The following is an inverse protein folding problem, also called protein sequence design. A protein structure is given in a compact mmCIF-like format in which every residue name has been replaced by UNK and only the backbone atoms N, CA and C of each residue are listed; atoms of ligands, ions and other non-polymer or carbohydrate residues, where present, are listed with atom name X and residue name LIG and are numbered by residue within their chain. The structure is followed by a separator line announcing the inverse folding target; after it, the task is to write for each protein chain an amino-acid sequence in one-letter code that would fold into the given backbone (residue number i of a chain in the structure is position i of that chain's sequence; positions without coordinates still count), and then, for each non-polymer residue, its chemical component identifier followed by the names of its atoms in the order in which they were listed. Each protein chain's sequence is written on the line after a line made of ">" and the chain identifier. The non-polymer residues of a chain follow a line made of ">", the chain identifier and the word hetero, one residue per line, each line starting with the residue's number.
data_IF_810748377324
#
_entry.id   IF_810748377324
#
_cell.length_a   1.000
_cell.length_b   1.000
_cell.length_c   1.000
_cell.angle_alpha   90.00
_cell.angle_beta   90.00
_cell.angle_gamma   90.00
#
_symmetry.space_group_name_H-M   'P 1'
#
loop_
_entity.id
_entity.type
_entity.pdbx_description
1 polymer ?
#
# COMPACT_ATOMS: atom_id res chain seq x y z
N UNK A 1 27.17 8.08 65.05
CA UNK A 1 28.02 8.32 63.41
C UNK A 1 26.99 8.29 62.85
N UNK A 2 25.93 8.23 62.50
CA UNK A 2 24.90 8.00 61.40
C UNK A 2 24.84 8.34 60.07
N UNK A 3 25.38 7.27 59.03
CA UNK A 3 25.48 7.43 57.51
C UNK A 3 24.38 8.54 57.01
N UNK A 4 24.57 8.68 55.76
CA UNK A 4 23.61 10.19 55.46
C UNK A 4 22.60 9.10 54.33
N UNK A 5 21.73 8.70 54.34
CA UNK A 5 20.82 7.71 53.58
C UNK A 5 21.09 8.54 51.85
N UNK A 6 21.39 7.64 50.84
CA UNK A 6 21.80 7.98 49.35
C UNK A 6 20.30 8.09 48.89
N UNK A 7 20.09 9.35 48.57
CA UNK A 7 18.93 10.43 47.95
C UNK A 7 19.34 9.47 46.67
N UNK A 8 18.31 8.30 46.23
CA UNK A 8 18.14 7.77 45.03
C UNK A 8 17.35 8.83 44.26
N UNK A 9 18.12 9.33 43.21
CA UNK A 9 17.71 10.53 42.21
C UNK A 9 16.38 9.59 41.04
N UNK A 10 15.03 9.75 41.36
CA UNK A 10 14.44 9.73 40.33
C UNK A 10 15.08 9.99 39.20
N UNK A 11 14.81 8.42 38.17
CA UNK A 11 15.13 9.13 37.11
C UNK A 11 13.72 10.38 36.32
N UNK A 12 14.34 11.53 36.18
CA UNK A 12 14.11 12.48 35.14
C UNK A 12 12.75 12.15 33.81
N UNK A 13 11.67 12.11 34.68
CA UNK A 13 10.92 11.48 33.40
C UNK A 13 9.80 12.77 33.55
N UNK A 14 10.44 13.94 33.47
CA UNK A 14 9.67 15.56 33.22
C UNK A 14 9.31 15.82 32.52
N UNK A 15 10.12 15.81 31.03
CA UNK A 15 10.10 16.37 30.16
C UNK A 15 9.87 15.45 28.33
N UNK A 16 8.48 15.01 28.66
CA UNK A 16 8.06 14.75 27.42
C UNK A 16 7.36 15.70 27.20
N UNK A 17 7.63 16.74 26.56
CA UNK A 17 7.38 18.33 25.71
C UNK A 17 7.15 17.63 24.43
N UNK A 18 6.34 16.89 23.93
CA UNK A 18 5.84 17.14 22.51
C UNK A 18 6.58 16.98 21.45
N UNK A 19 6.77 15.93 20.87
CA UNK A 19 6.96 15.47 19.77
C UNK A 19 6.99 13.84 19.85
N UNK A 20 5.93 13.07 19.28
CA UNK A 20 6.55 11.40 19.61
C UNK A 20 7.70 11.12 18.34
N UNK A 21 8.88 10.60 19.15
CA UNK A 21 10.42 10.47 18.04
C UNK A 21 9.97 9.69 16.55
N UNK A 22 9.56 10.00 15.95
CA UNK A 22 9.18 9.22 14.70
C UNK A 22 8.29 9.98 13.70
N UNK A 23 7.67 10.99 14.15
CA UNK A 23 6.50 11.59 13.72
C UNK A 23 7.16 12.48 12.69
N UNK A 24 7.87 12.95 12.89
CA UNK A 24 8.44 14.46 12.46
C UNK A 24 9.78 14.19 12.06
N UNK A 25 10.64 12.73 11.57
CA UNK A 25 12.14 12.90 11.33
C UNK A 25 11.97 12.27 9.69
N UNK A 26 13.22 12.96 8.88
CA UNK A 26 12.95 12.48 7.63
C UNK A 26 13.18 11.15 7.50
N UNK A 27 12.27 11.04 6.20
CA UNK A 27 12.48 9.37 5.93
C UNK A 27 13.72 9.28 4.51
N UNK A 28 14.33 8.35 4.51
CA UNK A 28 15.44 8.14 4.02
C UNK A 28 15.19 8.35 2.13
N UNK A 29 16.04 8.13 1.74
CA UNK A 29 15.77 8.26 0.32
C UNK A 29 15.34 6.76 -0.52
N UNK A 30 15.51 5.83 0.03
CA UNK A 30 15.24 4.30 0.01
C UNK A 30 13.70 4.14 0.61
N UNK A 31 13.21 5.28 1.81
CA UNK A 31 12.40 4.30 1.66
C UNK A 31 11.60 5.62 1.03
N UNK A 32 11.94 6.76 0.33
CA UNK A 32 10.51 7.88 -0.39
C UNK A 32 10.78 7.52 -1.75
N UNK A 33 11.89 6.80 -2.24
CA UNK A 33 11.71 5.89 -3.97
C UNK A 33 10.44 5.13 -3.39
N UNK A 34 11.32 3.72 -2.50
CA UNK A 34 9.77 2.99 -2.40
C UNK A 34 8.74 3.24 -2.48
N UNK A 35 8.04 4.17 -1.94
CA UNK A 35 6.76 4.57 -1.61
C UNK A 35 6.37 5.26 -3.17
N UNK A 36 6.77 5.99 -3.83
CA UNK A 36 6.48 6.35 -4.82
C UNK A 36 6.66 5.53 -6.16
N UNK A 37 7.47 4.42 -5.64
CA UNK A 37 7.47 3.13 -6.77
C UNK A 37 6.33 2.81 -6.73
N UNK A 38 6.17 1.90 -5.26
CA UNK A 38 4.91 1.32 -4.92
C UNK A 38 3.43 2.25 -5.44
N UNK A 39 3.35 3.46 -5.27
CA UNK A 39 2.31 4.02 -5.57
C UNK A 39 2.54 4.31 -6.77
N UNK A 40 2.86 4.46 -8.09
CA UNK A 40 2.82 4.12 -9.54
C UNK A 40 2.13 3.08 -9.87
N UNK A 41 3.19 1.99 -9.12
CA UNK A 41 2.36 0.44 -9.53
C UNK A 41 1.06 -0.23 -9.16
N UNK A 42 0.75 0.42 -7.96
CA UNK A 42 -0.64 -0.03 -7.45
C UNK A 42 -1.43 1.23 -8.23
N UNK A 43 -1.08 2.32 -8.77
CA UNK A 43 -1.67 3.17 -9.65
C UNK A 43 -2.38 2.44 -10.82
N UNK A 44 -1.52 2.13 -11.55
CA UNK A 44 -1.47 1.43 -12.67
C UNK A 44 -1.76 -0.21 -12.99
N UNK A 45 -1.76 -0.63 -12.04
CA UNK A 45 -2.81 -1.62 -11.66
C UNK A 45 -4.09 -1.45 -11.09
N UNK A 46 -4.24 -0.51 -10.74
CA UNK A 46 -5.66 -0.10 -10.31
C UNK A 46 -6.29 0.27 -11.58
N UNK A 47 -5.96 0.81 -12.46
CA UNK A 47 -6.36 1.72 -14.05
C UNK A 47 -6.44 0.61 -14.94
N UNK A 48 -5.62 -0.68 -14.63
CA UNK A 48 -5.56 -2.02 -15.70
C UNK A 48 -7.40 -2.43 -15.24
N UNK A 49 -7.30 -2.71 -13.99
CA UNK A 49 -8.67 -3.61 -13.77
C UNK A 49 -9.56 -2.99 -13.83
N UNK A 50 -9.77 -1.59 -13.92
CA UNK A 50 -10.92 -0.47 -13.62
C UNK A 50 -11.21 -0.49 -15.42
N UNK A 51 -9.93 -0.54 -16.45
CA UNK A 51 -10.20 -0.25 -17.97
C UNK A 51 -11.10 -1.92 -18.55
N UNK A 52 -10.63 -2.89 -17.58
CA UNK A 52 -10.79 -4.01 -18.30
C UNK A 52 -12.57 -4.39 -17.37
N UNK A 53 -12.88 -4.12 -16.21
CA UNK A 53 -14.26 -3.99 -15.95
C UNK A 53 -15.43 -2.93 -16.32
N UNK A 54 -14.79 -2.25 -17.21
CA UNK A 54 -15.44 -0.99 -17.28
C UNK A 54 -15.38 -0.66 -19.41
N UNK A 55 -14.36 -0.38 -19.96
CA UNK A 55 -14.31 0.17 -21.09
C UNK A 55 -13.99 -0.97 -21.95
N UNK A 56 -13.54 -1.91 -21.52
CA UNK A 56 -12.98 -3.10 -22.11
C UNK A 56 -13.81 -4.73 -21.97
N UNK A 57 -14.79 -4.08 -21.24
CA UNK A 57 -15.54 -5.78 -20.76
C UNK A 57 -15.95 -6.02 -21.71
N UNK A 58 -16.17 -6.92 -22.19
CA UNK A 58 -16.38 -8.31 -23.23
C UNK A 58 -17.81 -7.93 -24.19
N UNK A 59 -18.42 -7.41 -23.56
CA UNK A 59 -19.36 -7.36 -24.04
C UNK A 59 -19.85 -6.31 -24.86
N UNK A 60 -19.09 -4.66 -24.23
CA UNK A 60 -19.32 -3.23 -24.48
C UNK A 60 -18.23 -3.79 -25.59
N UNK A 61 -17.42 -3.83 -25.80
CA UNK A 61 -16.04 -4.48 -26.67
C UNK A 61 -16.76 -5.34 -28.28
N UNK A 62 -17.40 -5.99 -28.18
CA UNK A 62 -18.32 -7.05 -28.82
C UNK A 62 -18.96 -6.05 -29.96
N UNK A 63 -20.12 -5.42 -28.65
CA UNK A 63 -20.78 -4.81 -29.77
C UNK A 63 -20.05 -2.87 -30.59
N UNK A 64 -19.13 -2.60 -29.89
CA UNK A 64 -18.39 -1.44 -30.79
C UNK A 64 -17.18 -2.50 -31.72
N UNK A 65 -16.76 -3.57 -31.89
CA UNK A 65 -16.03 -4.02 -33.24
C UNK A 65 -17.48 -4.23 -33.89
N UNK A 66 -18.46 -4.58 -33.64
CA UNK A 66 -19.25 -4.92 -35.03
C UNK A 66 -19.87 -3.57 -35.53
N UNK A 67 -20.69 -2.56 -34.67
CA UNK A 67 -20.69 -1.41 -34.77
C UNK A 67 -19.76 -1.06 -35.71
N UNK A 68 -18.99 -0.55 -35.77
CA UNK A 68 -17.33 -0.20 -36.45
C UNK A 68 -16.93 -0.14 -37.83
N UNK A 69 -17.09 -1.97 -37.89
CA UNK A 69 -16.92 -2.67 -39.12
C UNK A 69 -18.21 -2.63 -39.70
N UNK A 70 -19.03 -2.42 -39.28
CA UNK A 70 -20.51 -2.69 -40.30
C UNK A 70 -20.51 -0.96 -40.56
N UNK A 71 -19.80 0.49 -40.31
CA UNK A 71 -19.87 1.56 -40.88
C UNK A 71 -18.87 1.22 -41.81
N UNK A 72 -17.69 0.57 -42.03
CA UNK A 72 -16.95 0.34 -43.21
C UNK A 72 -17.31 -0.85 -43.81
N UNK A 73 -18.68 -1.17 -44.02
CA UNK A 73 -19.02 -1.94 -45.42
C UNK A 73 -18.64 -3.98 -44.83
N UNK A 74 -17.78 -3.50 -43.75
CA UNK A 74 -18.09 -5.19 -43.21
C UNK A 74 -18.68 -5.88 -42.23
N UNK A 75 -18.99 -6.67 -42.61
CA UNK A 75 -19.96 -7.58 -41.47
C UNK A 75 -19.12 -9.19 -41.06
N UNK A 76 -18.91 -8.61 -39.74
CA UNK A 76 -18.63 -9.84 -38.74
C UNK A 76 -19.56 -10.50 -37.58
N UNK A 77 -19.16 -11.49 -37.86
CA UNK A 77 -20.11 -12.60 -36.70
C UNK A 77 -19.99 -12.18 -35.06
N UNK A 78 -20.61 -12.66 -34.48
CA UNK A 78 -20.49 -12.32 -32.59
C UNK A 78 -19.16 -13.33 -32.27
N UNK A 79 -18.81 -14.22 -32.86
CA UNK A 79 -17.99 -14.89 -32.51
C UNK A 79 -16.12 -14.19 -33.31
N UNK A 80 -16.46 -13.73 -33.69
CA UNK A 80 -15.25 -13.08 -34.75
C UNK A 80 -15.02 -11.76 -34.14
N UNK A 81 -15.93 -11.04 -33.73
CA UNK A 81 -16.07 -10.15 -32.80
C UNK A 81 -15.70 -10.18 -31.50
N UNK A 82 -16.21 -10.88 -30.83
CA UNK A 82 -15.77 -11.95 -29.39
C UNK A 82 -13.74 -12.05 -29.01
N UNK A 83 -13.76 -12.94 -30.37
CA UNK A 83 -12.13 -13.11 -30.36
C UNK A 83 -11.24 -11.78 -30.18
N UNK A 84 -12.21 -11.09 -31.25
CA UNK A 84 -10.94 -9.41 -30.77
C UNK A 84 -11.40 -8.71 -29.23
N UNK A 85 -12.53 -8.54 -29.02
CA UNK A 85 -12.63 -8.27 -27.21
C UNK A 85 -11.71 -9.27 -26.56
N UNK A 86 -11.43 -10.27 -26.46
CA UNK A 86 -10.70 -11.20 -25.65
C UNK A 86 -9.35 -10.94 -25.83
N UNK A 87 -8.61 -10.73 -27.37
CA UNK A 87 -7.41 -10.14 -27.63
C UNK A 87 -6.89 -8.98 -26.64
N UNK A 88 -7.87 -7.88 -26.44
CA UNK A 88 -7.55 -6.68 -26.02
C UNK A 88 -7.96 -6.51 -24.34
N UNK A 89 -9.29 -7.54 -23.60
CA UNK A 89 -8.99 -8.10 -22.18
C UNK A 89 -7.46 -9.08 -21.73
N UNK A 90 -7.05 -9.82 -23.02
CA UNK A 90 -5.71 -10.34 -22.70
C UNK A 90 -4.69 -9.66 -22.44
N UNK A 91 -4.61 -8.28 -23.43
CA UNK A 91 -3.38 -7.54 -23.30
C UNK A 91 -3.25 -6.78 -21.92
N UNK A 92 -4.61 -6.17 -21.60
CA UNK A 92 -4.47 -5.38 -20.09
C UNK A 92 -4.47 -6.26 -19.28
N UNK A 93 -4.65 -7.45 -18.79
CA UNK A 93 -4.21 -8.91 -17.92
C UNK A 93 -2.91 -8.98 -17.77
N UNK A 94 -2.39 -8.94 -19.34
CA UNK A 94 -0.74 -9.34 -19.13
C UNK A 94 -0.34 -7.84 -18.87
N UNK A 95 -0.76 -6.58 -18.94
CA UNK A 95 -0.06 -5.75 -18.05
C UNK A 95 -0.48 -5.41 -16.82
N UNK A 96 -1.32 -6.08 -16.73
CA UNK A 96 -1.53 -6.10 -14.73
C UNK A 96 -0.59 -7.18 -14.01
N UNK A 97 -0.39 -8.23 -14.82
CA UNK A 97 0.60 -9.22 -14.18
C UNK A 97 2.15 -8.57 -14.17
N UNK A 98 2.60 -8.03 -15.64
CA UNK A 98 3.58 -7.32 -15.25
C UNK A 98 3.47 -6.33 -13.92
N UNK A 99 2.98 -5.45 -13.45
CA UNK A 99 2.83 -4.54 -12.83
C UNK A 99 2.22 -5.64 -11.71
N UNK A 100 2.01 -6.32 -11.17
CA UNK A 100 1.96 -7.46 -10.04
C UNK A 100 3.44 -8.33 -9.74
N UNK A 101 4.37 -8.10 -10.56
CA UNK A 101 5.97 -8.69 -10.58
C UNK A 101 6.31 -8.22 -10.18
N UNK A 102 5.51 -6.60 -10.78
CA UNK A 102 6.98 -5.07 -10.33
C UNK A 102 5.95 -4.86 -8.87
N UNK A 103 5.41 -5.31 -7.78
CA UNK A 103 4.60 -4.88 -6.34
C UNK A 103 5.33 -6.19 -5.86
N UNK A 104 5.43 -7.65 -6.17
CA UNK A 104 6.14 -8.56 -5.33
C UNK A 104 7.66 -8.28 -5.65
N UNK A 105 8.28 -7.24 -6.28
CA UNK A 105 9.70 -7.05 -6.20
C UNK A 105 9.51 -6.12 -4.92
N UNK A 106 9.07 -4.60 -5.24
CA UNK A 106 8.81 -3.77 -4.19
C UNK A 106 8.24 -4.35 -2.81
N UNK A 107 6.91 -5.14 -2.83
CA UNK A 107 7.43 -6.11 -1.26
C UNK A 107 8.41 -6.74 -0.77
N UNK A 108 9.01 -7.59 -1.74
CA UNK A 108 10.83 -8.01 -0.96
C UNK A 108 11.44 -6.82 -0.57
N UNK A 109 11.73 -6.03 -1.53
CA UNK A 109 12.67 -4.71 -0.94
C UNK A 109 12.24 -4.24 -0.26
N UNK A 110 10.81 -4.16 0.35
CA UNK A 110 10.36 -3.40 1.87
C UNK A 110 10.85 -4.76 2.71
N UNK A 111 10.33 -5.47 2.77
CA UNK A 111 11.06 -6.46 3.58
C UNK A 111 12.74 -6.58 3.99
N UNK A 112 13.03 -6.09 2.81
CA UNK A 112 14.81 -6.09 3.18
C UNK A 112 14.76 -4.90 3.28
N UNK A 113 14.29 -3.64 3.58
CA UNK A 113 14.76 -2.44 4.11
C UNK A 113 14.38 -2.75 5.60
N UNK A 114 13.24 -3.38 5.72
CA UNK A 114 12.77 -3.62 7.39
C UNK A 114 13.53 -4.42 7.70
N UNK A 115 14.72 -5.67 7.14
CA UNK A 115 15.58 -6.41 7.84
C UNK A 115 16.97 -5.13 7.93
N UNK A 116 17.17 -4.48 7.43
CA UNK A 116 18.99 -4.12 6.60
C UNK A 116 19.02 -2.72 7.11
N UNK A 117 17.94 -1.69 6.69
CA UNK A 117 17.58 -0.51 7.40
C UNK A 117 18.20 -0.01 8.65
N UNK A 118 18.36 1.23 9.19
CA UNK A 118 18.63 1.84 9.56
C UNK A 118 17.13 1.41 11.03
N UNK A 119 17.75 0.77 12.29
CA UNK A 119 16.89 0.87 13.56
C UNK A 119 15.65 1.34 13.54
N UNK A 120 16.09 3.20 13.89
CA UNK A 120 14.46 3.98 13.67
C UNK A 120 13.47 4.47 12.71
N UNK A 121 14.09 3.67 11.71
CA UNK A 121 13.31 3.31 10.32
C UNK A 121 12.34 2.30 10.76
N UNK A 122 12.86 1.34 11.56
CA UNK A 122 11.80 -0.46 11.14
C UNK A 122 10.48 0.07 11.86
N UNK A 123 9.59 -0.47 11.15
CA UNK A 123 8.26 -0.27 11.72
C UNK A 123 8.08 -0.92 13.08
N UNK A 124 8.88 -1.67 13.05
CA UNK A 124 8.41 -2.87 14.33
C UNK A 124 9.27 -2.09 15.61
N UNK A 125 10.54 -1.50 15.63
CA UNK A 125 11.42 -0.84 16.40
C UNK A 125 10.49 0.43 16.93
N UNK A 126 9.58 1.32 15.74
CA UNK A 126 8.60 2.78 16.16
C UNK A 126 8.06 2.05 17.14
N UNK A 127 6.70 0.91 16.70
CA UNK A 127 5.41 0.62 17.36
C UNK A 127 5.95 0.42 18.55
N UNK A 128 6.74 -0.43 18.65
CA UNK A 128 7.56 -1.54 19.95
C UNK A 128 7.49 -0.24 21.17
N UNK A 129 8.65 0.57 20.39
CA UNK A 129 9.11 2.58 21.12
C UNK A 129 7.89 2.89 22.21
N UNK A 130 6.88 3.09 20.96
CA UNK A 130 5.69 3.92 21.29
C UNK A 130 4.51 3.29 21.85
N UNK A 131 4.79 2.13 22.12
CA UNK A 131 3.90 0.74 23.06
C UNK A 131 4.35 1.25 24.34
N UNK A 132 6.16 1.38 24.33
CA UNK A 132 6.78 1.92 26.36
C UNK A 132 6.41 2.67 26.52
N UNK A 133 5.92 4.05 25.91
CA UNK A 133 5.92 5.25 25.80
C UNK A 133 4.75 5.31 27.02
N UNK A 134 4.70 6.30 28.23
CA UNK A 134 4.03 6.79 29.15
C UNK A 134 3.49 8.00 29.15
N UNK A 135 3.14 8.45 28.32
CA UNK A 135 2.62 10.19 27.84
C UNK A 135 2.35 10.64 29.31
N UNK A 136 2.72 11.59 30.07
CA UNK A 136 2.07 12.77 31.07
C UNK A 136 1.17 13.70 30.30
N UNK A 137 -0.22 13.47 30.57
CA UNK A 137 -1.20 14.57 30.53
C UNK A 137 -1.92 13.95 28.73
N UNK A 138 -3.16 14.32 28.66
CA UNK A 138 -4.17 14.25 27.63
C UNK A 138 -3.50 14.47 26.40
N UNK A 139 -2.79 15.47 25.80
CA UNK A 139 -2.66 15.93 24.56
C UNK A 139 -1.57 14.51 23.95
N UNK A 140 -0.71 14.42 25.18
CA UNK A 140 0.54 13.58 24.54
C UNK A 140 0.08 12.25 24.48
N UNK A 141 -1.14 11.56 25.53
CA UNK A 141 -1.65 10.33 25.28
C UNK A 141 -2.44 9.97 24.18
N UNK A 142 -3.16 11.27 23.35
CA UNK A 142 -3.74 11.00 22.56
C UNK A 142 -2.99 11.12 21.28
N UNK A 143 -1.33 12.16 21.14
CA UNK A 143 -0.76 11.85 20.08
C UNK A 143 0.27 10.33 20.00
N UNK A 144 0.56 9.76 20.88
CA UNK A 144 1.45 8.88 20.92
C UNK A 144 0.24 7.54 20.46
N UNK A 145 -1.19 7.87 21.10
CA UNK A 145 -2.28 7.00 21.10
C UNK A 145 -2.45 6.67 18.99
N UNK A 146 -2.56 8.03 18.51
CA UNK A 146 -2.97 8.03 16.63
C UNK A 146 -1.39 7.84 16.35
N UNK A 147 -0.09 7.74 17.18
CA UNK A 147 0.85 7.60 16.45
C UNK A 147 0.89 5.58 16.07
N UNK A 148 0.38 4.99 17.36
CA UNK A 148 0.09 3.19 17.62
C UNK A 148 -0.43 2.78 16.37
N UNK A 149 -1.77 3.76 16.43
CA UNK A 149 -3.01 3.41 15.44
C UNK A 149 -2.51 3.59 14.02
N UNK A 150 -2.08 4.67 13.50
CA UNK A 150 -1.14 5.14 12.19
C UNK A 150 -0.51 3.70 11.52
N UNK A 151 0.46 3.00 13.06
CA UNK A 151 1.06 1.99 12.92
C UNK A 151 0.64 1.05 12.03
N UNK A 152 -0.13 0.76 13.37
CA UNK A 152 -1.16 -0.50 13.22
C UNK A 152 -1.74 -0.82 11.77
N UNK A 153 -2.11 0.37 11.40
CA UNK A 153 -2.75 0.49 9.68
C UNK A 153 -1.56 0.12 9.44
N UNK A 154 -0.46 0.52 9.31
CA UNK A 154 0.65 0.09 8.22
C UNK A 154 0.86 -1.38 8.26
N UNK A 155 0.87 -2.08 9.14
CA UNK A 155 1.05 -3.36 9.46
C UNK A 155 0.25 -4.08 8.71
N UNK A 156 -1.15 -3.32 9.14
CA UNK A 156 -2.22 -3.99 8.11
C UNK A 156 -2.09 -4.34 6.79
N UNK A 157 -1.64 -3.05 6.46
CA UNK A 157 -1.39 -2.74 5.16
C UNK A 157 -0.62 -3.89 3.95
N UNK A 158 0.87 -4.13 5.34
CA UNK A 158 1.88 -4.36 4.38
C UNK A 158 1.54 -6.13 4.54
N UNK A 159 1.21 -6.80 4.96
CA UNK A 159 0.32 -8.11 5.59
C UNK A 159 -0.75 -8.13 4.35
N UNK A 160 -2.03 -7.34 4.55
CA UNK A 160 -2.68 -7.01 2.97
C UNK A 160 -2.06 -7.15 1.60
N UNK A 161 -0.84 -6.52 1.33
CA UNK A 161 0.02 -6.23 0.13
C UNK A 161 0.71 -7.32 -0.16
N UNK A 162 1.36 -8.58 0.97
CA UNK A 162 2.17 -9.20 0.56
C UNK A 162 1.16 -10.29 0.41
N UNK A 163 -0.04 -10.69 1.09
CA UNK A 163 -1.25 -11.77 0.78
C UNK A 163 -1.68 -11.62 -0.87
N UNK A 164 -1.47 -10.30 -1.07
CA UNK A 164 -2.10 -9.91 -2.44
C UNK A 164 -0.94 -9.93 -3.48
N UNK A 165 0.27 -10.17 -3.04
CA UNK A 165 1.37 -10.29 -3.90
C UNK A 165 1.51 -11.77 -3.80
N UNK A 166 1.39 -12.61 -2.55
CA UNK A 166 1.11 -14.12 -3.10
C UNK A 166 0.21 -14.47 -3.62
N UNK A 167 -1.28 -14.25 -3.64
CA UNK A 167 -2.21 -14.89 -4.20
C UNK A 167 -1.99 -14.11 -5.68
N UNK A 168 -1.45 -13.14 -6.18
CA UNK A 168 -1.65 -12.44 -7.69
C UNK A 168 -0.64 -13.83 -8.19
N UNK A 169 0.89 -13.53 -7.74
CA UNK A 169 1.57 -14.99 -8.65
C UNK A 169 1.04 -16.45 -8.10
N UNK A 170 0.29 -16.76 -7.48
CA UNK A 170 -0.45 -17.99 -7.34
C UNK A 170 -1.38 -18.03 -8.82
N UNK A 171 -1.94 -16.29 -9.17
CA UNK A 171 -2.72 -16.51 -10.35
C UNK A 171 -2.02 -16.54 -11.77
N UNK A 172 -0.68 -16.39 -11.65
CA UNK A 172 0.01 -15.84 -12.66
C UNK A 172 0.36 -17.35 -12.95
N UNK A 173 0.81 -18.10 -12.24
CA UNK A 173 1.38 -19.68 -12.65
C UNK A 173 -0.32 -20.26 -12.74
N UNK A 174 -0.74 -20.17 -12.90
CA UNK A 174 -1.55 -21.50 -12.78
C UNK A 174 -1.82 -22.48 -13.61
N UNK A 175 -0.67 -22.52 -14.45
CA UNK A 175 -0.36 -23.82 -14.65
C UNK A 175 0.26 -25.33 -13.89
N UNK A 176 0.67 -24.61 -13.50
CA UNK A 176 1.03 -25.88 -11.88
C UNK A 176 -0.38 -26.52 -11.24
N UNK A 177 -0.46 -27.52 -11.62
CA UNK A 177 -1.78 -28.59 -11.12
C UNK A 177 -2.28 -27.78 -9.51
N UNK A 178 -1.07 -27.98 -8.64
CA UNK A 178 -1.45 -27.49 -6.91
C UNK A 178 -2.52 -26.05 -6.99
N UNK A 179 -2.52 -24.82 -7.77
CA UNK A 179 -2.30 -23.56 -7.92
C UNK A 179 -3.84 -23.68 -9.16
N UNK A 180 -3.88 -24.77 -9.53
CA UNK A 180 -4.98 -24.85 -11.09
C UNK A 180 -6.39 -25.55 -10.07
N UNK A 181 -6.14 -25.83 -8.92
CA UNK A 181 -7.02 -26.75 -7.73
C UNK A 181 -7.97 -25.95 -7.20
N UNK A 182 -6.82 -24.89 -6.64
CA UNK A 182 -7.30 -23.71 -5.90
C UNK A 182 -7.38 -22.48 -6.12
N UNK A 183 -7.35 -22.17 -8.02
CA UNK A 183 -7.31 -20.83 -8.57
C UNK A 183 -8.92 -19.97 -7.89
N UNK A 184 -9.80 -20.99 -8.03
CA UNK A 184 -11.15 -20.20 -7.81
C UNK A 184 -11.08 -19.53 -6.11
N UNK A 185 -10.47 -20.14 -5.29
CA UNK A 185 -10.32 -19.93 -3.85
C UNK A 185 -9.29 -18.42 -4.06
N UNK A 186 -7.73 -18.84 -4.48
CA UNK A 186 -6.88 -17.60 -4.97
C UNK A 186 -7.43 -16.19 -5.52
N UNK A 187 -8.60 -16.29 -6.48
CA UNK A 187 -9.14 -15.20 -6.70
C UNK A 187 -9.86 -14.38 -6.04
N UNK A 188 -10.60 -15.02 -5.32
CA UNK A 188 -11.50 -14.90 -3.91
C UNK A 188 -10.71 -14.09 -3.38
N UNK A 189 -9.77 -14.59 -3.15
CA UNK A 189 -9.11 -13.68 -1.82
C UNK A 189 -8.11 -12.62 -2.03
N UNK A 190 -7.50 -12.74 -3.45
CA UNK A 190 -7.41 -11.43 -4.22
C UNK A 190 -8.46 -10.20 -4.96
N UNK A 191 -9.45 -10.55 -5.00
CA UNK A 191 -10.58 -9.60 -5.40
C UNK A 191 -10.87 -9.19 -3.97
N UNK A 192 -10.99 -9.44 -3.18
CA UNK A 192 -11.50 -9.05 -1.69
C UNK A 192 -10.00 -8.44 -1.50
N UNK A 193 -8.69 -8.81 -1.19
CA UNK A 193 -7.71 -8.33 -0.85
C UNK A 193 -7.25 -6.08 -1.96
N UNK A 194 -7.99 -6.39 -3.19
CA UNK A 194 -8.24 -5.12 -3.41
C UNK A 194 -8.81 -4.48 -3.24
N UNK A 195 -10.46 -4.68 -2.40
CA UNK A 195 -11.02 -3.94 -1.88
C UNK A 195 -10.46 -3.65 -0.96
N UNK A 196 -9.29 -4.18 -0.22
CA UNK A 196 -8.86 -3.51 1.24
C UNK A 196 -7.81 -2.72 0.89
N UNK A 197 -7.09 -3.43 -0.19
CA UNK A 197 -6.22 -1.82 -0.59
C UNK A 197 -7.04 -0.85 -1.19
N UNK A 198 -7.68 -0.38 -2.02
CA UNK A 198 -8.58 0.61 -2.65
C UNK A 198 -9.23 1.72 -1.45
N UNK A 199 -9.44 0.85 0.12
CA UNK A 199 -10.12 1.07 0.96
C UNK A 199 -8.77 2.18 1.60
N UNK A 200 -7.39 0.81 1.98
CA UNK A 200 -7.07 1.87 2.63
C UNK A 200 -5.89 2.97 2.18
N UNK A 201 -5.81 2.90 0.79
CA UNK A 201 -5.15 3.96 -0.50
C UNK A 201 -6.31 5.23 -0.06
N UNK A 202 -7.57 5.12 0.11
CA UNK A 202 -8.62 6.46 0.33
C UNK A 202 -8.53 6.64 1.97
N UNK A 203 -8.08 6.04 2.69
CA UNK A 203 -8.40 6.32 4.01
C UNK A 203 -7.14 7.56 4.16
N UNK A 204 -5.64 6.62 3.67
CA UNK A 204 -4.62 7.26 3.68
C UNK A 204 -4.35 8.82 3.01
N UNK A 205 -5.03 8.88 1.97
CA UNK A 205 -4.70 9.86 1.42
C UNK A 205 -6.05 10.88 1.46
N UNK A 206 -6.82 10.68 2.07
CA UNK A 206 -7.70 11.53 3.33
C UNK A 206 -6.99 12.10 4.32
N UNK A 207 -6.16 10.88 5.11
CA UNK A 207 -5.09 11.05 5.82
C UNK A 207 -4.37 12.56 6.09
N UNK A 208 -3.60 11.68 4.65
CA UNK A 208 -2.08 12.93 4.35
C UNK A 208 -2.75 14.45 4.32
N UNK A 209 -4.29 14.63 3.23
CA UNK A 209 -4.50 16.04 2.86
C UNK A 209 -4.77 16.96 4.24
N UNK A 210 -5.63 15.66 5.26
CA UNK A 210 -6.06 16.02 6.46
C UNK A 210 -4.90 16.79 7.52
N UNK A 211 -3.95 15.79 7.15
CA UNK A 211 -2.55 16.24 8.54
C UNK A 211 -1.78 17.79 8.05
N UNK A 212 -1.72 17.80 6.45
CA UNK A 212 -0.64 18.33 5.68
C UNK A 212 -1.70 19.87 6.11
N UNK A 213 -2.86 19.75 5.57
CA UNK A 213 -3.98 21.49 5.78
C UNK A 213 -4.10 21.99 7.49
N UNK A 214 -3.30 20.94 8.49
CA UNK A 214 -3.57 21.18 9.78
C UNK A 214 -1.84 21.49 10.16
N UNK A 215 -2.40 20.92 11.77
CA UNK A 215 -0.82 20.51 12.16
C UNK A 215 0.67 19.50 11.90
N UNK A 216 0.20 19.21 10.69
CA UNK A 216 1.71 18.79 10.47
C UNK A 216 2.11 18.94 8.99
N UNK A 217 1.71 19.84 8.48
CA UNK A 217 2.38 20.91 7.30
C UNK A 217 3.77 20.38 6.90
N UNK A 218 3.80 20.00 5.67
CA UNK A 218 4.89 19.64 5.04
C UNK A 218 5.27 17.66 4.89
N UNK A 219 3.71 17.24 5.09
CA UNK A 219 4.19 15.95 5.32
C UNK A 219 4.88 15.43 3.96
N UNK A 220 3.61 16.16 3.03
CA UNK A 220 4.04 15.61 1.36
C UNK A 220 5.05 15.91 1.03
N UNK A 221 5.36 17.27 1.34
CA UNK A 221 7.45 17.93 1.21
C UNK A 221 8.44 17.07 1.57
N UNK A 222 8.04 16.46 3.06
CA UNK A 222 9.05 15.76 3.10
C UNK A 222 8.99 14.80 2.39
N UNK A 223 8.23 14.23 2.00
CA UNK A 223 7.94 12.60 1.37
C UNK A 223 8.84 12.75 -0.19
N UNK A 224 8.23 13.98 -0.69
CA UNK A 224 9.08 14.39 -1.86
C UNK A 224 11.16 14.92 -1.94
N UNK A 225 10.93 15.55 -1.16
CA UNK A 225 12.61 16.05 -1.00
C UNK A 225 13.17 15.74 0.43
N UNK A 226 12.18 14.99 1.06
CA UNK A 226 13.18 14.28 2.36
C UNK A 226 13.22 16.11 3.35
N UNK A 227 12.81 16.64 3.28
CA UNK A 227 12.53 18.09 4.08
C UNK A 227 11.70 18.20 4.42
N UNK A 228 11.44 18.92 5.64
CA UNK A 228 10.19 20.01 6.11
C UNK A 228 10.75 21.03 5.33
N UNK A 229 9.41 22.01 5.01
CA UNK A 229 9.19 23.34 4.84
C UNK A 229 9.82 23.84 5.93
#
# INVERSE_FOLDING_TARGET
>A
MTAPAAIIAKPDNDNYSGSVPGFDGPHSTAIRIWHWSLFLFVSASFVTVLLASTVFRARNTVAMVQGELAQKGVSVDAGQARAVAHAYSDKLWDIHKWLGFGICLLVLIRIIIEMTGPRPERLGVQLKKALGLQPTGRQARMEVQQFIQVKRIYVIFYFALLLMALTGLGLAFEDIPFLRTAHSAIKQVHGFLQWMIYGFVLIHLAGVILADLGKHKGLVSGMIHGRKP
#
